data_IF_511860473696
#
_entry.id   IF_511860473696
#
_cell.length_a   1.000
_cell.length_b   1.000
_cell.length_c   1.000
_cell.angle_alpha   90.00
_cell.angle_beta   90.00
_cell.angle_gamma   90.00
#
_symmetry.space_group_name_H-M   'P 1'
#
loop_
_entity.id
_entity.type
_entity.pdbx_description
1 polymer ?
#
# COMPACT_ATOMS: atom_id res chain seq x y z
N UNK A 1 -4.66 -40.45 16.69
CA UNK A 1 -4.39 -38.73 17.02
C UNK A 1 -3.93 -37.88 15.45
N UNK A 2 -4.35 -37.31 14.28
CA UNK A 2 -4.08 -36.31 13.71
C UNK A 2 -4.67 -35.15 14.26
N UNK A 3 -4.26 -34.13 14.75
CA UNK A 3 -4.60 -32.50 14.79
C UNK A 3 -4.53 -31.89 13.22
N UNK A 4 -6.33 -32.32 12.97
CA UNK A 4 -6.28 -31.02 12.02
C UNK A 4 -5.73 -29.92 12.22
N UNK A 5 -4.15 -29.46 11.12
CA UNK A 5 -4.38 -28.20 11.42
C UNK A 5 -5.43 -27.20 10.83
N UNK A 6 -5.88 -26.78 11.41
CA UNK A 6 -6.81 -25.51 11.23
C UNK A 6 -5.99 -24.44 10.02
N UNK A 7 -6.12 -24.59 9.29
CA UNK A 7 -5.74 -23.34 7.96
C UNK A 7 -5.87 -22.25 8.54
N UNK A 8 -5.24 -21.40 8.79
CA UNK A 8 -5.46 -19.96 9.36
C UNK A 8 -5.53 -19.64 8.32
N UNK A 9 -6.40 -18.29 8.03
CA UNK A 9 -7.00 -17.70 7.11
C UNK A 9 -5.92 -16.40 6.71
N UNK A 10 -5.38 -16.67 5.96
CA UNK A 10 -4.78 -15.72 5.36
C UNK A 10 -5.31 -14.64 4.95
N UNK A 11 -4.42 -13.15 4.83
CA UNK A 11 -4.82 -12.27 4.67
C UNK A 11 -4.65 -11.54 3.13
N UNK A 12 -5.84 -11.89 2.50
CA UNK A 12 -6.02 -11.63 0.65
C UNK A 12 -5.12 -9.84 0.47
N UNK A 13 -4.20 -9.78 0.18
CA UNK A 13 -3.38 -8.55 -0.47
C UNK A 13 -3.50 -8.17 -1.83
N UNK A 14 -4.13 -6.82 -2.29
CA UNK A 14 -4.24 -6.41 -3.55
C UNK A 14 -2.34 -5.60 -3.90
N UNK A 15 -1.85 -6.23 -4.88
CA UNK A 15 -0.44 -5.21 -4.68
C UNK A 15 -0.29 -4.85 -6.46
N UNK A 16 -0.51 -3.61 -6.34
CA UNK A 16 -0.27 -2.43 -7.40
C UNK A 16 1.10 -2.23 -7.52
N UNK A 17 2.10 -2.18 -8.74
CA UNK A 17 2.71 -2.06 -9.19
C UNK A 17 2.81 -0.41 -9.51
N UNK A 18 4.13 0.27 -9.53
CA UNK A 18 4.47 1.47 -10.24
C UNK A 18 4.27 1.75 -11.34
N UNK A 19 4.45 2.71 -12.04
CA UNK A 19 4.66 3.94 -13.69
C UNK A 19 5.48 2.65 -14.35
N UNK A 20 4.98 2.45 -15.54
CA UNK A 20 6.03 1.91 -16.85
C UNK A 20 6.28 0.78 -15.60
N UNK A 21 6.09 -0.38 -15.15
CA UNK A 21 6.46 -1.50 -14.20
C UNK A 21 5.22 -2.46 -14.83
N UNK A 22 5.20 -3.93 -13.92
CA UNK A 22 4.41 -4.68 -13.53
C UNK A 22 4.15 -5.46 -12.40
N UNK A 23 3.04 -5.86 -12.30
CA UNK A 23 2.77 -7.25 -11.18
C UNK A 23 3.80 -7.89 -10.92
N UNK A 24 4.65 -8.82 -12.03
CA UNK A 24 5.68 -9.54 -11.87
C UNK A 24 6.90 -8.68 -11.10
N UNK A 25 6.86 -7.41 -11.58
CA UNK A 25 8.25 -6.66 -10.92
C UNK A 25 7.87 -6.35 -9.22
N UNK A 26 6.70 -6.22 -8.78
CA UNK A 26 6.77 -5.21 -7.75
C UNK A 26 7.32 -6.71 -6.77
N UNK A 27 6.20 -7.81 -7.29
CA UNK A 27 6.61 -9.09 -6.72
C UNK A 27 8.14 -9.35 -6.91
N UNK A 28 9.11 -9.35 -7.31
CA UNK A 28 10.50 -9.39 -7.13
C UNK A 28 11.09 -8.37 -6.40
N UNK A 29 10.35 -7.34 -6.31
CA UNK A 29 10.97 -5.94 -5.96
C UNK A 29 10.86 -6.65 -4.17
N UNK A 30 9.53 -6.49 -3.79
CA UNK A 30 9.11 -7.50 -2.37
C UNK A 30 9.99 -8.84 -1.87
N UNK A 31 10.64 -9.70 -3.08
CA UNK A 31 10.71 -11.38 -2.87
C UNK A 31 12.17 -10.62 -2.29
N UNK A 32 12.81 -9.80 -1.96
CA UNK A 32 13.93 -9.52 -1.37
C UNK A 32 13.85 -9.14 0.82
N UNK A 33 12.59 -8.87 0.85
CA UNK A 33 12.18 -8.82 1.97
C UNK A 33 12.52 -10.54 2.89
N UNK A 34 12.81 -10.59 4.30
CA UNK A 34 12.13 -11.91 4.67
C UNK A 34 10.79 -12.44 4.85
N UNK A 35 10.60 -13.75 4.00
CA UNK A 35 9.66 -14.55 3.71
C UNK A 35 8.79 -14.62 4.67
N UNK A 36 9.15 -14.34 6.02
CA UNK A 36 8.16 -14.77 7.14
C UNK A 36 6.81 -13.34 7.05
N UNK A 37 7.68 -12.38 6.42
CA UNK A 37 6.64 -11.18 6.74
C UNK A 37 5.39 -11.20 5.88
N UNK A 38 5.24 -11.93 4.99
CA UNK A 38 4.45 -12.57 3.85
C UNK A 38 3.47 -14.19 3.80
N UNK A 39 4.38 -14.95 5.54
CA UNK A 39 3.61 -15.99 5.80
C UNK A 39 1.95 -16.12 6.16
N UNK A 40 1.25 -14.82 6.27
CA UNK A 40 0.09 -14.69 6.89
C UNK A 40 -0.28 -14.00 5.64
N UNK A 41 -0.30 -14.13 4.36
CA UNK A 41 -0.68 -13.37 3.42
C UNK A 41 -0.72 -14.04 1.87
N UNK A 42 -1.49 -13.80 1.66
CA UNK A 42 -2.18 -14.11 -0.01
C UNK A 42 -2.14 -13.12 -0.58
N UNK A 43 -1.00 -12.78 -1.59
CA UNK A 43 -0.71 -11.77 -2.41
C UNK A 43 -1.37 -12.07 -3.89
N UNK A 44 -2.39 -11.16 -4.54
CA UNK A 44 -2.10 -10.56 -6.42
C UNK A 44 -1.90 -9.69 -6.66
N UNK A 45 -0.84 -9.86 -7.76
CA UNK A 45 -0.09 -9.12 -8.58
C UNK A 45 -0.65 -8.65 -10.31
N UNK A 46 -1.55 -8.24 -9.89
CA UNK A 46 -2.18 -7.99 -11.67
C UNK A 46 -1.39 -6.74 -12.03
N UNK A 47 -1.35 -6.65 -13.35
CA UNK A 47 -0.86 -5.89 -14.38
C UNK A 47 -1.90 -5.01 -14.56
N UNK A 48 -1.27 -3.13 -14.68
CA UNK A 48 -2.20 -1.95 -14.99
C UNK A 48 -2.74 -2.66 -17.03
N UNK A 49 -4.32 -1.88 -16.84
CA UNK A 49 -5.20 -1.98 -18.23
C UNK A 49 -3.98 -1.23 -19.39
N UNK A 50 -3.37 -0.28 -19.31
CA UNK A 50 -2.60 0.39 -20.25
C UNK A 50 -0.84 -0.55 -20.56
N UNK A 51 -0.60 -0.73 -21.74
CA UNK A 51 0.94 -0.84 -21.80
C UNK A 51 1.89 0.09 -21.94
N UNK A 52 2.94 0.28 -21.27
CA UNK A 52 3.59 1.54 -21.19
C UNK A 52 3.36 2.54 -22.16
N UNK A 53 3.21 3.80 -22.16
CA UNK A 53 3.54 4.42 -23.25
C UNK A 53 4.67 4.69 -23.87
N UNK A 54 5.73 4.56 -22.99
CA UNK A 54 6.96 4.74 -23.10
C UNK A 54 7.86 4.29 -22.61
N UNK A 55 9.52 4.44 -22.77
CA UNK A 55 10.54 3.97 -21.53
C UNK A 55 10.22 3.49 -20.08
N UNK A 56 10.52 2.49 -19.83
CA UNK A 56 10.58 1.79 -18.05
C UNK A 56 12.04 2.31 -17.75
N UNK A 57 11.93 2.71 -16.76
CA UNK A 57 13.57 3.24 -15.59
C UNK A 57 14.40 1.33 -15.41
N UNK A 58 13.36 0.15 -15.75
CA UNK A 58 13.43 -1.17 -15.15
C UNK A 58 14.08 -1.99 -16.48
N UNK A 59 13.67 -1.32 -17.87
CA UNK A 59 14.45 -1.72 -18.87
C UNK A 59 16.01 -2.26 -19.67
N UNK A 60 16.36 -3.45 -19.54
CA UNK A 60 17.25 -4.01 -19.56
C UNK A 60 17.84 -4.30 -18.05
N UNK A 61 17.24 -3.89 -17.26
CA UNK A 61 16.83 -4.84 -15.38
C UNK A 61 16.17 -5.76 -15.28
N UNK A 62 14.82 -6.00 -16.02
CA UNK A 62 13.83 -6.92 -15.80
C UNK A 62 12.94 -7.31 -16.85
N UNK A 63 12.03 -8.16 -17.44
CA UNK A 63 11.54 -8.14 -19.14
C UNK A 63 10.59 -7.48 -18.90
N UNK A 64 10.01 -6.63 -20.24
CA UNK A 64 8.55 -6.47 -20.76
C UNK A 64 7.61 -7.58 -20.84
N UNK A 65 6.34 -7.81 -20.67
CA UNK A 65 5.61 -6.23 -21.35
C UNK A 65 5.55 -5.61 -19.96
N UNK A 66 5.74 -3.93 -19.77
CA UNK A 66 5.52 -3.05 -18.75
C UNK A 66 4.11 -2.43 -18.53
N UNK A 67 3.52 -1.79 -17.94
CA UNK A 67 1.91 -1.35 -18.13
C UNK A 67 2.00 0.09 -16.83
N UNK A 68 0.87 0.69 -17.63
CA UNK A 68 0.54 2.04 -16.68
C UNK A 68 -1.22 1.63 -15.82
N UNK A 69 -1.02 1.91 -15.40
CA UNK A 69 -2.05 2.38 -14.19
C UNK A 69 -3.66 3.33 -15.28
N UNK A 70 -2.94 4.38 -15.41
CA UNK A 70 -3.04 5.32 -16.17
C UNK A 70 -1.95 5.99 -16.47
N UNK A 71 -2.51 7.38 -17.37
CA UNK A 71 -1.29 8.57 -17.79
C UNK A 71 -1.66 9.53 -17.40
N UNK A 72 -0.38 9.84 -17.22
CA UNK A 72 0.15 11.40 -16.49
C UNK A 72 1.00 12.44 -17.38
N UNK A 73 0.59 13.64 -17.72
CA UNK A 73 1.74 14.76 -18.37
C UNK A 73 2.59 14.77 -16.98
N UNK A 74 3.95 15.76 -17.37
CA UNK A 74 5.15 15.92 -16.84
C UNK A 74 4.70 16.33 -15.56
N UNK A 75 3.76 17.41 -15.50
CA UNK A 75 3.42 18.37 -14.31
C UNK A 75 2.24 17.69 -13.69
N UNK A 76 1.40 16.41 -13.76
CA UNK A 76 0.43 15.87 -13.18
C UNK A 76 -0.51 16.59 -12.99
N UNK A 77 -0.91 17.50 -14.14
CA UNK A 77 -1.84 18.38 -14.34
C UNK A 77 -3.01 17.50 -14.76
N UNK A 78 -3.05 16.84 -15.92
CA UNK A 78 -3.47 15.83 -16.88
C UNK A 78 -3.81 14.78 -16.57
N UNK A 79 -4.69 13.65 -16.51
CA UNK A 79 -4.52 12.21 -16.48
C UNK A 79 -5.37 12.01 -17.48
N UNK A 80 -5.07 11.02 -18.31
CA UNK A 80 -5.70 9.89 -19.31
C UNK A 80 -6.09 8.33 -19.00
N UNK A 81 -6.94 7.94 -19.13
CA UNK A 81 -7.61 6.46 -18.41
C UNK A 81 -7.75 6.67 -17.47
N UNK A 82 -7.76 7.47 -16.31
CA UNK A 82 -7.83 7.62 -15.12
C UNK A 82 -9.33 6.93 -14.92
N UNK A 83 -10.42 7.01 -15.32
CA UNK A 83 -11.83 6.47 -15.50
C UNK A 83 -11.76 5.46 -15.70
N UNK A 84 -11.22 4.69 -16.91
CA UNK A 84 -11.21 3.34 -17.19
C UNK A 84 -10.09 2.50 -15.72
N UNK A 85 -9.29 3.45 -15.71
CA UNK A 85 -8.10 2.48 -14.47
C UNK A 85 -9.22 2.36 -13.18
N UNK A 86 -9.76 3.11 -12.61
CA UNK A 86 -10.75 3.05 -11.75
C UNK A 86 -12.07 1.84 -11.71
N UNK A 87 -12.82 2.43 -13.12
CA UNK A 87 -13.57 1.02 -13.29
C UNK A 87 -12.88 -0.69 -13.10
N UNK A 88 -12.14 -0.62 -14.22
CA UNK A 88 -11.06 -2.05 -14.48
C UNK A 88 -10.44 -2.38 -12.99
N UNK A 89 -10.21 -1.58 -11.68
CA UNK A 89 -9.94 -1.97 -10.59
C UNK A 89 -10.73 -2.44 -9.60
N UNK A 90 -11.76 -1.24 -9.73
CA UNK A 90 -13.13 -1.66 -8.95
C UNK A 90 -13.72 -2.92 -9.95
N UNK A 91 -13.93 -3.60 -10.98
CA UNK A 91 -14.24 -4.59 -11.25
C UNK A 91 -13.22 -6.28 -10.95
N UNK A 92 -11.91 -5.81 -10.83
CA UNK A 92 -10.99 -6.57 -10.49
C UNK A 92 -11.24 -6.93 -8.96
N UNK A 93 -11.53 -6.01 -8.32
CA UNK A 93 -11.57 -6.04 -6.63
C UNK A 93 -13.08 -6.99 -6.34
N UNK A 94 -14.20 -6.80 -6.90
CA UNK A 94 -15.86 -7.30 -7.35
C UNK A 94 -15.41 -8.56 -7.38
N UNK A 95 -14.83 -9.08 -8.88
CA UNK A 95 -14.69 -10.40 -9.28
C UNK A 95 -13.36 -11.31 -8.51
N UNK A 96 -12.26 -10.97 -7.72
CA UNK A 96 -11.66 -11.45 -6.94
C UNK A 96 -11.62 -11.52 -5.47
N UNK A 97 -12.21 -10.26 -5.02
CA UNK A 97 -12.40 -9.95 -3.63
C UNK A 97 -12.85 -11.00 -2.70
N UNK A 98 -13.30 -11.21 -1.66
CA UNK A 98 -12.90 -9.69 -0.76
C UNK A 98 -11.17 -9.62 -0.53
N UNK A 99 -10.80 -8.34 -0.93
CA UNK A 99 -9.34 -8.07 -0.25
C UNK A 99 -9.39 -7.42 1.31
N UNK A 100 -8.23 -7.87 1.58
CA UNK A 100 -7.77 -7.62 3.42
C UNK A 100 -7.65 -6.40 3.18
N UNK A 101 -6.89 -5.95 2.30
CA UNK A 101 -5.65 -4.92 2.10
C UNK A 101 -5.01 -4.58 0.90
N UNK A 102 -3.88 -3.73 0.53
CA UNK A 102 -3.86 -2.98 -0.73
C UNK A 102 -1.70 -3.28 -0.24
N UNK A 103 -1.23 -3.37 -1.34
CA UNK A 103 0.41 -2.84 -1.26
C UNK A 103 0.25 -2.24 -2.43
N UNK A 104 0.21 -0.76 -2.35
CA UNK A 104 0.94 -0.03 -3.69
C UNK A 104 2.53 0.59 -3.74
N UNK A 105 2.77 0.68 -4.47
CA UNK A 105 4.34 1.27 -4.97
C UNK A 105 3.97 2.61 -6.41
N UNK A 106 4.48 3.99 -5.62
CA UNK A 106 4.37 4.55 -7.23
C UNK A 106 2.98 5.28 -7.57
N UNK A 107 2.96 5.06 -8.32
CA UNK A 107 1.17 5.27 -9.22
C UNK A 107 0.17 4.59 -8.48
N UNK A 108 0.56 2.82 -8.00
CA UNK A 108 -0.30 2.32 -7.34
C UNK A 108 -0.84 2.37 -6.08
N UNK A 109 0.25 3.40 -5.48
CA UNK A 109 -0.35 3.62 -3.60
C UNK A 109 -1.28 5.16 -3.98
N UNK A 110 -0.93 5.90 -4.87
CA UNK A 110 -1.71 7.06 -4.36
C UNK A 110 -2.45 8.08 -6.47
N UNK A 111 -3.34 8.13 -5.80
CA UNK A 111 -3.89 8.94 -7.10
C UNK A 111 -3.48 10.60 -6.63
N UNK A 112 -3.00 11.06 -7.34
CA UNK A 112 -3.05 12.60 -7.52
C UNK A 112 -3.82 13.39 -7.97
N UNK A 113 -4.92 13.12 -8.47
CA UNK A 113 -5.73 13.92 -9.10
C UNK A 113 -7.08 14.11 -7.55
N UNK A 114 -6.79 16.04 -8.18
CA UNK A 114 -7.74 16.98 -7.30
C UNK A 114 -8.68 16.71 -6.33
N UNK A 115 -9.96 15.74 -7.58
CA UNK A 115 -11.17 15.53 -7.40
C UNK A 115 -11.43 14.20 -6.73
N UNK A 116 -10.28 13.33 -6.52
CA UNK A 116 -9.83 11.98 -6.18
C UNK A 116 -9.46 12.52 -4.83
N UNK A 117 -8.63 13.62 -4.52
CA UNK A 117 -7.71 13.73 -3.38
C UNK A 117 -8.90 14.69 -2.00
N UNK A 118 -9.22 14.90 -2.69
CA UNK A 118 -10.95 16.13 -2.26
C UNK A 118 -11.66 15.20 -1.75
N UNK A 119 -11.94 13.61 -1.64
CA UNK A 119 -13.05 12.62 -1.60
C UNK A 119 -12.12 11.51 -1.14
N UNK A 120 -11.44 10.65 -1.40
CA UNK A 120 -10.44 9.74 -1.10
C UNK A 120 -9.50 9.89 0.48
N UNK A 121 -8.41 11.24 0.41
CA UNK A 121 -8.15 11.63 1.71
C UNK A 121 -8.51 13.01 2.58
N UNK A 122 -9.99 13.05 2.07
CA UNK A 122 -10.92 14.12 3.26
C UNK A 122 -10.44 14.22 4.69
N UNK A 123 -10.92 12.83 4.95
CA UNK A 123 -11.25 12.01 6.34
C UNK A 123 -10.17 11.11 6.64
N UNK A 124 -10.08 11.34 8.33
CA UNK A 124 -8.76 10.44 8.74
C UNK A 124 -9.16 9.12 8.25
N UNK A 125 -8.01 8.03 7.46
CA UNK A 125 -8.20 6.92 6.89
C UNK A 125 -7.94 5.72 8.33
N UNK A 126 -9.09 5.39 8.95
CA UNK A 126 -8.81 4.48 10.17
C UNK A 126 -8.10 3.04 9.86
N UNK A 127 -8.10 2.87 8.50
CA UNK A 127 -7.17 1.87 8.41
C UNK A 127 -5.49 1.98 9.20
N UNK A 128 -5.37 0.13 9.50
CA UNK A 128 -3.78 0.06 9.70
C UNK A 128 -2.59 0.39 8.45
N UNK A 129 -1.75 1.14 8.63
CA UNK A 129 -0.73 1.50 7.31
C UNK A 129 0.59 1.63 8.09
N UNK A 130 1.48 1.14 6.93
CA UNK A 130 2.87 1.41 6.91
C UNK A 130 3.20 1.71 5.00
N UNK A 131 4.40 2.90 5.62
CA UNK A 131 4.69 3.49 4.83
C UNK A 131 6.18 3.29 4.60
N UNK A 132 6.91 3.39 2.97
CA UNK A 132 8.28 3.02 3.38
C UNK A 132 8.89 4.48 2.52
N UNK A 133 9.42 5.45 2.95
CA UNK A 133 9.83 6.71 2.53
C UNK A 133 11.51 6.80 2.58
N UNK A 134 11.97 6.90 1.49
CA UNK A 134 13.40 7.33 0.61
C UNK A 134 13.61 8.66 0.95
N UNK A 135 14.38 8.95 1.15
CA UNK A 135 15.14 10.08 2.07
C UNK A 135 15.65 10.81 0.99
N UNK A 136 16.07 10.26 -0.43
CA UNK A 136 16.30 10.79 -1.79
C UNK A 136 15.24 10.85 -2.52
N UNK A 137 13.76 10.32 -2.31
CA UNK A 137 12.77 10.12 -3.33
C UNK A 137 12.33 11.50 -3.48
N UNK A 138 12.08 11.64 -4.76
CA UNK A 138 11.73 12.95 -5.40
C UNK A 138 10.20 13.34 -4.81
N UNK A 139 9.66 11.82 -4.62
CA UNK A 139 8.07 11.85 -3.96
C UNK A 139 7.83 11.57 -2.71
N UNK A 140 8.86 11.92 -1.74
CA UNK A 140 9.24 12.21 -0.54
C UNK A 140 7.92 12.23 0.29
N UNK A 141 7.45 14.13 -0.01
CA UNK A 141 6.57 14.71 0.52
C UNK A 141 5.28 13.97 0.17
N UNK A 142 4.91 14.13 -1.32
CA UNK A 142 3.85 13.32 -1.55
C UNK A 142 3.70 11.69 -0.74
N UNK A 143 4.56 11.21 -0.34
CA UNK A 143 4.33 9.99 0.53
C UNK A 143 4.48 10.33 2.03
N UNK A 144 4.78 11.33 2.37
CA UNK A 144 5.07 11.80 3.49
C UNK A 144 3.26 12.70 4.01
N UNK A 145 2.94 13.33 2.99
CA UNK A 145 1.24 13.43 2.88
C UNK A 145 0.21 12.33 3.32
N UNK A 146 0.60 11.23 2.54
CA UNK A 146 -0.42 10.15 2.18
C UNK A 146 -0.46 9.49 3.19
N UNK A 147 0.90 9.58 4.25
CA UNK A 147 1.40 8.70 5.56
C UNK A 147 -0.17 9.63 6.46
N UNK A 148 0.11 10.64 6.77
CA UNK A 148 -0.61 11.72 7.57
C UNK A 148 -1.59 11.48 7.09
N UNK A 149 -2.26 10.90 5.91
CA UNK A 149 -3.72 10.91 6.31
C UNK A 149 -4.19 9.98 6.84
N UNK A 150 -3.21 8.95 7.34
CA UNK A 150 -3.80 7.33 7.85
C UNK A 150 -3.59 7.70 9.51
N UNK A 151 -4.41 6.97 10.19
CA UNK A 151 -4.99 6.74 11.64
C UNK A 151 -3.70 5.97 12.18
N UNK A 152 -2.39 6.86 13.01
CA UNK A 152 -1.22 6.21 13.48
C UNK A 152 -0.21 5.49 12.37
N UNK A 153 0.39 5.81 11.23
CA UNK A 153 0.92 5.07 10.32
C UNK A 153 2.21 4.60 11.01
N UNK A 154 2.67 3.46 10.44
CA UNK A 154 3.88 3.08 10.79
C UNK A 154 5.17 3.44 9.63
N UNK A 155 6.04 4.53 9.39
CA UNK A 155 6.78 4.91 8.86
C UNK A 155 8.23 4.13 8.68
N UNK A 156 8.79 3.77 7.72
CA UNK A 156 9.91 3.16 7.47
C UNK A 156 10.35 3.98 7.08
N UNK A 157 11.45 4.82 7.47
CA UNK A 157 12.51 5.24 6.54
C UNK A 157 13.74 4.79 5.91
N UNK A 158 14.52 5.47 4.75
CA UNK A 158 15.16 4.10 3.84
C UNK A 158 16.07 5.96 3.00
N UNK A 159 17.59 5.31 2.72
CA UNK A 159 18.48 6.38 2.32
C UNK A 159 18.91 6.37 0.92
N UNK A 160 17.36 5.73 0.38
CA UNK A 160 17.51 5.65 -1.23
C UNK A 160 16.46 6.12 -1.65
N UNK A 161 16.51 6.70 -3.20
CA UNK A 161 15.66 7.09 -3.66
C UNK A 161 13.79 6.36 -3.88
N UNK A 162 13.38 6.57 -5.53
CA UNK A 162 12.27 6.35 -5.56
C UNK A 162 12.15 4.61 -5.94
N UNK A 163 12.52 3.58 -5.08
CA UNK A 163 12.13 2.53 -4.79
C UNK A 163 11.98 1.55 -3.67
N UNK A 164 11.53 0.11 -3.80
CA UNK A 164 10.96 -0.47 -2.77
C UNK A 164 12.34 -1.10 -1.81
N UNK A 165 12.53 -0.19 -0.83
CA UNK A 165 13.97 -0.48 -0.22
C UNK A 165 14.01 -2.03 -0.08
N UNK A 166 15.51 -2.54 0.13
CA UNK A 166 16.10 -3.67 1.12
C UNK A 166 15.56 -3.30 2.25
N UNK A 167 14.95 -4.21 3.18
CA UNK A 167 15.18 -3.87 4.64
C UNK A 167 16.14 -4.07 5.17
N UNK A 168 16.94 -3.39 6.60
CA UNK A 168 18.23 -3.96 7.66
C UNK A 168 17.46 -4.86 8.61
N UNK A 169 17.97 -4.99 9.44
CA UNK A 169 17.72 -6.02 10.84
C UNK A 169 16.04 -5.14 11.33
N UNK A 170 16.62 -3.74 11.67
CA UNK A 170 15.89 -2.81 12.43
C UNK A 170 14.69 -2.67 11.75
N UNK A 171 14.73 -2.46 10.68
CA UNK A 171 13.59 -2.32 9.70
C UNK A 171 12.25 -3.88 9.19
N UNK A 172 13.21 -5.06 9.12
CA UNK A 172 12.67 -6.30 9.07
C UNK A 172 11.60 -6.40 10.22
N UNK A 173 12.43 -6.23 11.30
CA UNK A 173 11.64 -6.35 12.93
C UNK A 173 10.38 -5.53 12.95
N UNK A 174 10.92 -4.11 12.82
CA UNK A 174 9.71 -3.29 13.18
C UNK A 174 8.46 -3.75 11.61
N UNK A 175 8.65 -4.19 10.77
CA UNK A 175 7.95 -4.68 9.97
C UNK A 175 7.17 -6.19 10.40
N UNK A 176 7.88 -6.81 10.66
CA UNK A 176 7.35 -8.15 11.27
C UNK A 176 6.33 -8.41 12.50
N UNK A 177 6.61 -7.37 13.49
CA UNK A 177 6.24 -6.39 14.52
C UNK A 177 4.60 -6.11 14.06
N UNK A 178 4.63 -5.09 13.22
CA UNK A 178 3.42 -4.70 12.95
C UNK A 178 2.15 -5.99 12.18
N UNK A 179 3.16 -6.52 11.06
CA UNK A 179 2.64 -7.54 10.63
C UNK A 179 1.93 -8.40 11.50
N UNK A 180 2.52 -8.93 12.51
CA UNK A 180 1.27 -9.65 13.89
C UNK A 180 0.75 -8.79 14.52
N UNK A 181 0.87 -7.22 14.64
CA UNK A 181 -0.38 -6.77 15.19
C UNK A 181 -1.64 -6.77 14.31
N UNK A 182 -0.99 -6.64 12.84
CA UNK A 182 -2.29 -6.45 11.96
C UNK A 182 -3.58 -7.84 12.01
N UNK A 183 -2.48 -9.65 12.34
CA UNK A 183 -2.76 -10.78 12.38
C UNK A 183 -3.42 -11.48 13.11
N UNK A 184 -3.22 -10.47 14.30
CA UNK A 184 -3.54 -11.29 16.05
C UNK A 184 -4.48 -10.04 16.36
N UNK A 185 -4.62 -8.75 16.18
CA UNK A 185 -5.54 -7.74 16.44
C UNK A 185 -4.66 -7.25 17.95
N UNK A 186 -3.93 -7.79 18.25
CA UNK A 186 -3.08 -7.37 19.76
C UNK A 186 -2.15 -6.90 19.32
N UNK A 187 -2.06 -5.58 20.45
CA UNK A 187 -0.57 -4.96 20.34
C UNK A 187 0.68 -5.73 21.11
N UNK A 188 1.29 -5.91 20.27
CA UNK A 188 2.37 -6.61 20.22
C UNK A 188 3.51 -5.33 21.23
N UNK A 189 3.37 -5.88 22.20
CA UNK A 189 4.04 -4.39 23.78
C UNK A 189 5.66 -4.44 23.47
N UNK A 190 5.99 -3.13 22.69
CA UNK A 190 7.18 -2.39 22.87
C UNK A 190 7.40 -1.72 23.90
N UNK A 191 8.01 -1.61 24.57
CA UNK A 191 8.27 -0.67 25.82
C UNK A 191 9.33 0.51 25.24
N UNK A 192 7.91 1.41 24.70
CA UNK A 192 8.82 2.74 25.07
C UNK A 192 8.07 3.87 25.65
N UNK A 193 8.91 3.99 26.67
CA UNK A 193 8.79 5.54 28.10
C UNK A 193 8.31 6.58 26.65
N UNK A 194 7.38 6.97 27.18
CA UNK A 194 6.80 8.28 27.97
C UNK A 194 5.34 8.90 28.25
N UNK A 195 4.92 9.59 28.56
CA UNK A 195 4.08 10.54 29.18
C UNK A 195 2.96 10.88 28.39
N UNK A 196 1.71 11.09 29.28
CA UNK A 196 0.07 11.54 28.66
C UNK A 196 0.02 12.71 28.08
N UNK A 197 -0.66 12.58 27.14
CA UNK A 197 -2.49 13.93 27.46
C UNK A 197 -3.48 13.54 26.76
N UNK A 198 -4.62 13.31 27.22
CA UNK A 198 -5.89 13.22 27.09
C UNK A 198 -6.43 14.45 26.28
N UNK A 199 -7.25 14.28 25.36
CA UNK A 199 -8.73 15.12 25.05
C UNK A 199 -9.87 14.45 24.25
N UNK A 200 -10.95 14.91 24.31
CA UNK A 200 -11.79 14.41 24.21
C UNK A 200 -12.41 14.49 22.97
N UNK A 201 -13.69 13.87 22.31
CA UNK A 201 -14.75 14.05 21.23
C UNK A 201 -15.82 14.58 21.82
N UNK A 202 -16.27 15.34 20.44
CA UNK A 202 -17.81 15.53 20.01
C UNK A 202 -18.12 15.26 18.41
N UNK A 203 -19.44 15.19 18.24
CA UNK A 203 -19.92 13.89 17.41
C UNK A 203 -20.92 15.09 16.54
N UNK A 204 -21.12 14.13 15.20
CA UNK A 204 -22.57 14.42 14.35
C UNK A 204 -22.37 13.21 13.06
N UNK A 205 -23.16 12.65 13.15
CA UNK A 205 -23.66 12.02 11.93
C UNK A 205 -23.86 11.90 10.72
N UNK A 206 -22.75 11.15 9.83
CA UNK A 206 -23.31 11.43 8.06
C UNK A 206 -23.42 9.94 7.72
N UNK A 207 -24.36 9.62 7.11
CA UNK A 207 -24.97 8.29 6.44
C UNK A 207 -23.20 7.21 6.11
N UNK A 208 -23.27 6.34 6.74
CA UNK A 208 -22.30 4.91 6.43
C UNK A 208 -22.64 4.43 5.55
N UNK A 209 -21.76 3.90 3.94
CA UNK A 209 -21.89 3.13 3.22
C UNK A 209 -20.78 1.80 4.16
N UNK A 210 -21.52 0.87 4.40
CA UNK A 210 -21.03 -0.28 5.63
C UNK A 210 -20.19 -0.70 4.43
N UNK A 211 -18.97 -0.40 4.69
CA UNK A 211 -17.99 -1.21 4.40
C UNK A 211 -17.05 -1.96 5.76
N UNK A 212 -17.59 -3.18 5.54
CA UNK A 212 -17.47 -4.00 6.67
C UNK A 212 -16.08 -4.17 7.26
N UNK A 213 -16.09 -4.43 8.32
CA UNK A 213 -15.02 -4.19 9.67
C UNK A 213 -13.75 -4.69 9.62
N UNK A 214 -13.30 -4.89 8.42
CA UNK A 214 -11.70 -5.24 7.44
C UNK A 214 -10.72 -3.93 7.91
N UNK A 215 -10.37 -4.14 8.53
CA UNK A 215 -8.93 -3.13 8.82
C UNK A 215 -7.89 -3.25 7.43
N UNK A 216 -8.40 -2.26 6.68
CA UNK A 216 -7.34 -2.22 5.55
C UNK A 216 -5.45 -2.44 5.54
N UNK A 217 -5.09 -2.77 5.46
CA UNK A 217 -3.75 -3.28 5.28
C UNK A 217 -3.24 -2.32 3.99
N UNK A 218 -2.53 -1.00 4.53
CA UNK A 218 -2.03 -0.19 3.06
C UNK A 218 -0.45 -0.41 3.12
N UNK A 219 0.34 -1.05 2.32
CA UNK A 219 1.33 -1.07 2.51
C UNK A 219 1.79 0.31 1.23
N UNK A 220 2.80 0.90 1.45
CA UNK A 220 2.81 2.54 0.15
C UNK A 220 4.07 2.69 0.55
N UNK A 221 4.78 3.24 -0.91
CA UNK A 221 5.37 4.48 -1.19
C UNK A 221 5.13 4.79 -2.26
N UNK A 222 4.48 6.31 -2.20
CA UNK A 222 4.22 7.44 -3.29
C UNK A 222 4.56 7.85 -4.11
#
# INVERSE_FOLDING_TARGET
MVGGGENEKKMKILCLHGFRTSGSFIKKQISKWDPSIFSQFHMEFPDGKFAAGGKSDIDGIFPPPYFEWFQFDKDFTEYTNLEECITYLTEYIIANGPFDGFLGFSQGSKFRDPSICDVAYKDVIKAKSVHFIGEKDWLKIPSEELASAFEKPVIIRHPQGHTVPRLDEVSTDLLKNWVAEIVTGEKVGVSVCEHEKKEEVDSTNGMEINMGNAETVVVAQA
#
